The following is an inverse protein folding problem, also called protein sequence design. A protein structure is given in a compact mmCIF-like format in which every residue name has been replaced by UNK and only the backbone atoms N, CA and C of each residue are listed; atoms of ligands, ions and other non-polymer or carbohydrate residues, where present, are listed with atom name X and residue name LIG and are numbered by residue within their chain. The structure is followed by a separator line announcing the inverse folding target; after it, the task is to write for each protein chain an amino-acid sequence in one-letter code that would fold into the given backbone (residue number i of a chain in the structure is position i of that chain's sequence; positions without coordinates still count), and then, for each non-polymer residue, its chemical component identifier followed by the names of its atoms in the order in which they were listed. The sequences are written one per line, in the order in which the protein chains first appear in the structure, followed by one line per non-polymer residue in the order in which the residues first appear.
data_IF_007993506438
#
_entry.id   IF_007993506438
#
_cell.length_a   1.000
_cell.length_b   1.000
_cell.length_c   1.000
_cell.angle_alpha   90.00
_cell.angle_beta   90.00
_cell.angle_gamma   90.00
#
_symmetry.space_group_name_H-M   'P 1'
#
loop_
_entity.id
_entity.type
_entity.pdbx_description
1 polymer ?
#
# COMPACT_ATOMS: atom_id res chain seq x y z
N UNK A 1 -15.08 -14.20 -17.42
CA UNK A 1 -14.16 -13.93 -17.21
C UNK A 1 -13.46 -13.24 -17.51
N UNK A 2 -13.80 -12.55 -18.80
CA UNK A 2 -12.77 -10.81 -18.94
C UNK A 2 -13.02 -9.94 -18.25
N UNK A 3 -14.16 -9.27 -17.37
CA UNK A 3 -14.35 -8.47 -16.71
C UNK A 3 -13.59 -8.80 -14.97
N UNK A 4 -14.12 -9.77 -14.95
CA UNK A 4 -13.18 -10.21 -13.40
C UNK A 4 -11.49 -10.36 -13.24
N UNK A 5 -10.83 -10.84 -14.46
CA UNK A 5 -9.38 -11.03 -14.98
C UNK A 5 -9.01 -9.29 -15.00
N UNK A 6 -9.49 -8.84 -15.98
CA UNK A 6 -9.21 -7.32 -15.90
C UNK A 6 -9.39 -6.52 -14.65
N UNK A 7 -10.28 -6.72 -13.67
CA UNK A 7 -10.75 -6.01 -12.89
C UNK A 7 -9.83 -6.28 -11.98
N UNK A 8 -9.16 -7.37 -11.71
CA UNK A 8 -8.13 -8.10 -10.58
C UNK A 8 -6.94 -7.23 -10.99
N UNK A 9 -6.26 -7.43 -12.27
CA UNK A 9 -4.94 -6.81 -12.80
C UNK A 9 -5.23 -5.32 -11.92
N UNK A 10 -6.22 -4.32 -12.35
CA UNK A 10 -6.31 -3.15 -12.76
C UNK A 10 -6.28 -2.31 -10.86
N UNK A 11 -6.76 -3.27 -10.58
CA UNK A 11 -7.09 -3.22 -8.66
C UNK A 11 -6.03 -3.23 -7.94
N UNK A 12 -5.07 -4.43 -8.25
CA UNK A 12 -4.13 -4.59 -7.69
C UNK A 12 -2.55 -3.57 -7.94
N UNK A 13 -2.93 -3.16 -8.97
CA UNK A 13 -2.01 -2.13 -9.65
C UNK A 13 -2.47 -0.40 -9.15
N UNK A 14 -3.62 -0.66 -8.95
CA UNK A 14 -4.15 0.83 -8.28
C UNK A 14 -4.02 0.90 -6.60
N UNK A 15 -4.21 -0.69 -6.15
CA UNK A 15 -3.86 -0.61 -4.86
C UNK A 15 -1.80 -0.87 -4.33
N UNK A 16 -1.10 -1.10 -5.01
CA UNK A 16 0.30 -0.50 -5.43
C UNK A 16 0.41 0.82 -5.11
N UNK A 17 -0.30 1.39 -5.80
CA UNK A 17 0.24 3.82 -5.83
C UNK A 17 -0.53 3.75 -4.75
N UNK A 18 -2.27 3.38 -4.55
CA UNK A 18 -2.52 3.63 -3.44
C UNK A 18 -1.28 3.55 -2.17
N UNK A 19 -0.74 2.27 -2.15
CA UNK A 19 0.30 2.50 -0.94
C UNK A 19 1.55 3.26 -1.07
N UNK A 20 1.81 3.53 -2.10
CA UNK A 20 3.14 4.74 -2.12
C UNK A 20 2.34 6.09 -1.41
N UNK A 21 0.79 6.45 -1.94
CA UNK A 21 0.65 7.48 -1.69
C UNK A 21 0.22 7.55 -0.16
N UNK A 22 -0.25 6.57 0.20
CA UNK A 22 -0.19 6.61 1.81
C UNK A 22 0.93 6.96 2.61
N UNK A 23 2.02 6.17 2.40
CA UNK A 23 3.13 6.14 3.27
C UNK A 23 4.34 7.91 2.63
N UNK A 24 3.73 8.61 1.72
CA UNK A 24 4.13 9.92 1.41
C UNK A 24 3.09 10.82 2.51
N UNK A 25 1.97 10.57 2.23
CA UNK A 25 0.77 11.34 2.82
C UNK A 25 1.32 10.79 4.66
N UNK A 26 2.19 9.60 5.03
CA UNK A 26 1.83 9.62 6.55
C UNK A 26 1.20 9.20 7.13
N UNK A 27 0.47 7.85 6.07
CA UNK A 27 -0.90 7.75 6.75
C UNK A 27 -2.19 8.64 7.15
N UNK A 28 -2.04 9.88 6.79
CA UNK A 28 -3.49 10.66 6.85
C UNK A 28 -4.69 10.28 6.58
N UNK A 29 -5.31 9.01 7.61
CA UNK A 29 -6.50 8.40 6.40
C UNK A 29 -7.13 9.36 5.67
N UNK A 30 -7.86 10.55 6.47
CA UNK A 30 -8.93 11.26 5.97
C UNK A 30 -8.09 12.00 4.42
N UNK A 31 -7.29 11.67 4.35
CA UNK A 31 -6.62 12.74 2.94
C UNK A 31 -7.09 11.76 1.53
N UNK A 32 -6.94 10.50 1.80
CA UNK A 32 -7.36 9.31 1.11
C UNK A 32 -8.87 8.45 0.57
N UNK A 33 -9.42 8.97 1.92
CA UNK A 33 -10.21 7.65 1.96
C UNK A 33 -11.47 8.07 0.78
N UNK A 34 -11.30 9.15 -0.09
CA UNK A 34 -11.89 9.50 -0.86
C UNK A 34 -11.70 8.73 -2.54
N UNK A 35 -10.28 8.09 -2.01
CA UNK A 35 -9.71 7.59 -3.34
C UNK A 35 -9.93 6.27 -3.66
N UNK A 36 -9.94 5.63 -2.56
CA UNK A 36 -10.57 4.30 -2.14
C UNK A 36 -12.00 3.49 -3.07
N UNK A 37 -12.72 4.69 -3.42
CA UNK A 37 -14.40 4.63 -3.95
C UNK A 37 -13.58 4.83 -5.26
N UNK A 38 -12.68 5.86 -6.03
CA UNK A 38 -12.49 5.70 -7.53
C UNK A 38 -11.07 4.28 -7.93
N UNK A 39 -10.95 3.59 -6.93
CA UNK A 39 -10.02 2.41 -7.51
C UNK A 39 -10.64 1.50 -7.85
N UNK A 40 -11.83 1.17 -7.41
CA UNK A 40 -13.23 0.49 -6.70
C UNK A 40 -13.90 0.69 -8.36
N UNK A 41 -14.37 1.90 -8.74
CA UNK A 41 -14.94 2.69 -10.02
C UNK A 41 -14.19 2.22 -11.05
N UNK A 42 -12.81 2.92 -10.97
CA UNK A 42 -12.03 2.28 -12.15
C UNK A 42 -12.06 1.00 -12.37
N UNK A 43 -11.28 0.79 -11.83
CA UNK A 43 -11.06 -1.10 -12.03
C UNK A 43 -12.24 -1.75 -13.10
N UNK A 44 -13.59 -1.73 -12.94
CA UNK A 44 -14.56 -1.72 -13.29
C UNK A 44 -15.37 -1.38 -14.18
N UNK A 45 -14.98 0.28 -14.13
CA UNK A 45 -15.36 1.31 -15.30
C UNK A 45 -14.08 0.69 -16.64
N UNK A 46 -13.08 0.21 -16.62
CA UNK A 46 -12.27 -0.24 -17.85
C UNK A 46 -12.07 -1.76 -17.98
N UNK A 47 -12.92 -2.23 -17.38
CA UNK A 47 -12.65 -4.02 -17.70
C UNK A 47 -14.30 -3.99 -18.19
N UNK A 48 -15.35 -3.27 -17.58
CA UNK A 48 -16.61 -3.52 -18.41
C UNK A 48 -16.96 -3.20 -20.05
N UNK A 49 -16.72 -1.96 -20.18
CA UNK A 49 -16.68 -1.41 -21.76
C UNK A 49 -15.59 -2.60 -22.35
N UNK A 50 -15.14 -3.32 -22.59
CA UNK A 50 -14.13 -3.60 -23.15
C UNK A 50 -15.07 -5.65 -23.04
N UNK A 51 -15.55 -5.73 -22.09
CA UNK A 51 -16.53 -6.96 -22.17
C UNK A 51 -17.51 -6.80 -22.61
N UNK A 52 -18.41 -5.57 -22.89
CA UNK A 52 -19.29 -4.88 -23.74
C UNK A 52 -19.29 -5.22 -25.52
N UNK A 53 -17.86 -4.68 -25.69
CA UNK A 53 -17.10 -4.26 -26.99
C UNK A 53 -17.37 -6.08 -27.45
N UNK A 54 -16.56 -6.70 -26.95
CA UNK A 54 -16.32 -8.37 -27.52
C UNK A 54 -17.31 -8.51 -27.30
N UNK A 55 -18.64 -8.56 -26.58
CA UNK A 55 -19.92 -9.28 -27.03
C UNK A 55 -20.58 -8.67 -28.34
N UNK A 56 -20.55 -7.81 -27.95
CA UNK A 56 -20.95 -6.99 -28.91
C UNK A 56 -20.69 -7.20 -30.56
N UNK A 57 -19.38 -7.74 -30.64
CA UNK A 57 -18.75 -7.75 -32.08
C UNK A 57 -18.70 -9.59 -31.80
N UNK A 58 -19.12 -10.38 -31.28
CA UNK A 58 -19.33 -11.82 -31.01
C UNK A 58 -17.75 -12.59 -31.63
N UNK A 59 -16.93 -11.57 -29.98
CA UNK A 59 -15.20 -11.96 -30.59
C UNK A 59 -14.66 -13.01 -29.09
N UNK A 60 -15.77 -12.88 -28.40
CA UNK A 60 -15.63 -13.98 -27.16
C UNK A 60 -16.16 -15.41 -27.60
N UNK A 61 -14.94 -16.22 -27.71
CA UNK A 61 -14.78 -17.60 -28.56
C UNK A 61 -13.98 -18.31 -27.45
N UNK A 62 -14.13 -19.73 -27.44
CA UNK A 62 -13.66 -20.85 -26.21
C UNK A 62 -12.03 -20.29 -27.03
N UNK A 63 -11.00 -20.17 -25.76
CA UNK A 63 -9.53 -20.29 -25.75
C UNK A 63 -8.94 -20.97 -24.93
N UNK A 64 -8.69 -22.23 -25.21
CA UNK A 64 -8.32 -23.06 -24.00
C UNK A 64 -9.53 -23.59 -23.14
N UNK A 65 -8.92 -23.71 -22.00
CA UNK A 65 -10.28 -24.06 -20.70
C UNK A 65 -11.10 -22.35 -20.49
N UNK A 66 -10.75 -21.74 -21.03
CA UNK A 66 -11.85 -20.36 -20.76
C UNK A 66 -12.59 -19.46 -22.19
N UNK A 67 -13.80 -18.72 -22.14
CA UNK A 67 -14.12 -17.89 -22.88
C UNK A 67 -13.34 -16.66 -22.74
N UNK A 68 -12.30 -16.39 -23.81
CA UNK A 68 -11.91 -14.88 -24.13
C UNK A 68 -11.90 -14.50 -25.20
N UNK A 69 -11.21 -13.12 -25.83
CA UNK A 69 -11.68 -12.49 -26.87
C UNK A 69 -10.54 -13.12 -27.53
N UNK A 70 -11.14 -13.90 -28.93
CA UNK A 70 -9.83 -14.96 -29.81
C UNK A 70 -10.55 -14.96 -31.08
N UNK A 71 -10.09 -15.15 -31.77
CA UNK A 71 -10.60 -16.14 -33.25
C UNK A 71 -11.15 -16.90 -33.38
N UNK A 72 -12.34 -17.59 -34.22
CA UNK A 72 -12.73 -18.51 -34.44
C UNK A 72 -12.98 -19.17 -35.90
N UNK A 73 -12.52 -20.29 -36.12
CA UNK A 73 -11.30 -21.46 -35.28
C UNK A 73 -9.62 -20.52 -35.28
N UNK A 74 -9.47 -20.99 -33.68
CA UNK A 74 -8.50 -20.85 -33.15
C UNK A 74 -7.21 -20.77 -34.30
N UNK A 75 -6.72 -19.62 -34.85
CA UNK A 75 -5.26 -19.54 -35.59
C UNK A 75 -5.66 -19.16 -37.19
N UNK A 76 -7.07 -18.66 -37.39
CA UNK A 76 -7.19 -18.52 -38.71
C UNK A 76 -6.98 -17.43 -39.10
N UNK A 77 -6.31 -16.45 -38.54
CA UNK A 77 -5.81 -15.28 -38.96
C UNK A 77 -4.80 -15.49 -39.59
N UNK A 78 -3.72 -16.53 -39.29
CA UNK A 78 -2.51 -16.85 -39.50
C UNK A 78 -2.32 -18.33 -40.76
N UNK A 79 -3.87 -18.99 -41.04
CA UNK A 79 -3.53 -19.42 -41.99
C UNK A 79 -4.80 -19.14 -42.83
N UNK A 80 -4.29 -18.41 -44.84
CA UNK A 80 -5.14 -17.97 -45.60
C UNK A 80 -6.02 -18.83 -45.91
N UNK A 81 -6.10 -20.03 -45.94
CA UNK A 81 -6.90 -21.22 -46.43
C UNK A 81 -7.60 -21.35 -45.26
N UNK A 82 -7.84 -20.81 -44.11
CA UNK A 82 -9.66 -20.62 -43.25
C UNK A 82 -9.88 -19.88 -42.78
N UNK A 83 -10.71 -19.32 -43.33
CA UNK A 83 -11.81 -18.76 -42.74
C UNK A 83 -12.40 -18.41 -41.81
N UNK A 84 -11.75 -17.10 -41.24
CA UNK A 84 -12.79 -17.13 -40.18
C UNK A 84 -13.67 -16.45 -40.02
N UNK A 85 -14.62 -17.25 -38.80
CA UNK A 85 -15.94 -17.22 -39.37
C UNK A 85 -16.51 -16.03 -37.98
N UNK A 86 -15.55 -15.87 -37.05
CA UNK A 86 -15.74 -14.65 -35.85
C UNK A 86 -14.37 -13.95 -35.46
N UNK A 87 -14.67 -12.86 -35.39
CA UNK A 87 -13.33 -12.32 -34.46
C UNK A 87 -12.34 -11.73 -36.18
N UNK A 88 -12.79 -12.05 -37.32
CA UNK A 88 -11.74 -11.56 -37.76
C UNK A 88 -11.37 -9.96 -38.47
N UNK A 89 -12.15 -9.09 -37.32
CA UNK A 89 -11.90 -7.46 -37.06
C UNK A 89 -10.84 -7.08 -36.52
N UNK A 90 -10.48 -6.02 -37.67
CA UNK A 90 -8.95 -5.25 -37.05
C UNK A 90 -9.12 -4.92 -36.30
N UNK A 91 -10.21 -4.32 -35.42
CA UNK A 91 -10.69 -3.76 -34.15
C UNK A 91 -10.52 -5.23 -33.30
N UNK A 92 -11.01 -6.36 -33.33
CA UNK A 92 -10.71 -7.57 -32.13
C UNK A 92 -8.97 -7.63 -31.87
N UNK A 93 -8.06 -7.64 -32.99
CA UNK A 93 -6.71 -7.62 -32.96
C UNK A 93 -6.49 -6.81 -32.41
N UNK A 94 -6.55 -5.58 -32.81
CA UNK A 94 -6.18 -4.41 -32.45
C UNK A 94 -6.88 -4.21 -30.80
N UNK A 95 -7.64 -4.32 -29.99
CA UNK A 95 -8.28 -4.90 -28.75
C UNK A 95 -7.47 -5.28 -27.73
N UNK A 96 -7.65 -7.02 -28.27
CA UNK A 96 -6.31 -8.08 -27.83
C UNK A 96 -5.00 -7.75 -27.66
N UNK A 97 -4.56 -6.95 -28.56
CA UNK A 97 -3.33 -6.77 -28.51
C UNK A 97 -2.94 -5.75 -27.81
N UNK A 98 -3.33 -4.41 -28.03
CA UNK A 98 -3.06 -3.53 -27.10
C UNK A 98 -3.87 -3.62 -25.91
N UNK A 99 -4.83 -4.13 -25.14
CA UNK A 99 -5.33 -4.57 -24.10
C UNK A 99 -4.03 -5.72 -23.40
N UNK A 100 -3.72 -6.93 -24.22
CA UNK A 100 -3.10 -7.77 -23.47
C UNK A 100 -1.42 -6.91 -23.14
N UNK A 101 -0.93 -6.13 -23.99
CA UNK A 101 0.62 -5.81 -23.79
C UNK A 101 0.30 -4.30 -23.09
N UNK A 102 -1.05 -3.80 -22.55
CA UNK A 102 -1.79 -2.85 -21.58
C UNK A 102 -1.52 -3.69 -19.82
N UNK A 103 -1.94 -4.78 -20.55
CA UNK A 103 -2.54 -5.46 -19.11
C UNK A 103 -0.77 -5.81 -18.45
N UNK A 104 -0.04 -6.57 -19.18
CA UNK A 104 1.11 -7.07 -18.82
C UNK A 104 2.19 -5.85 -18.39
N UNK A 105 2.20 -4.46 -19.18
CA UNK A 105 2.60 -3.61 -18.56
C UNK A 105 2.18 -2.55 -17.25
N UNK A 106 0.79 -2.91 -17.35
CA UNK A 106 0.37 -2.42 -15.96
C UNK A 106 0.36 -3.45 -14.65
N UNK A 107 0.92 -4.41 -14.76
CA UNK A 107 0.80 -5.58 -13.76
C UNK A 107 2.66 -5.95 -14.07
N UNK A 108 3.09 -5.58 -14.76
CA UNK A 108 4.66 -6.16 -14.28
C UNK A 108 5.73 -5.06 -14.30
N UNK A 109 4.85 -3.84 -14.19
CA UNK A 109 5.99 -2.63 -13.97
C UNK A 109 5.18 -1.45 -12.89
N UNK A 110 4.17 -1.54 -12.94
CA UNK A 110 3.51 -0.64 -11.79
C UNK A 110 4.47 -0.93 -10.32
N UNK A 111 3.90 -2.48 -9.56
CA UNK A 111 4.04 -3.05 -8.63
C UNK A 111 5.09 -2.72 -8.07
N UNK A 112 6.42 -3.54 -9.11
CA UNK A 112 7.73 -3.27 -9.20
C UNK A 112 8.15 -2.08 -8.56
N UNK A 113 7.75 -1.05 -9.76
CA UNK A 113 8.30 0.77 -9.20
C UNK A 113 7.62 1.03 -7.87
N UNK A 114 6.23 0.66 -7.73
CA UNK A 114 5.28 1.18 -5.93
C UNK A 114 6.42 0.13 -5.12
N UNK A 115 6.85 -0.47 -5.17
CA UNK A 115 8.11 -1.86 -4.00
C UNK A 115 9.56 -0.66 -3.78
N UNK A 116 9.94 -0.19 -4.90
CA UNK A 116 10.69 0.32 -4.99
C UNK A 116 10.96 1.63 -4.26
N UNK A 117 9.87 2.19 -4.95
CA UNK A 117 9.30 3.79 -4.21
C UNK A 117 8.97 3.41 -2.39
N UNK A 118 8.70 2.71 -2.12
CA UNK A 118 8.18 2.30 -0.89
C UNK A 118 9.89 1.88 0.18
N UNK A 119 10.63 0.61 -0.68
CA UNK A 119 11.58 0.87 -0.09
C UNK A 119 12.81 1.77 -0.03
N UNK A 120 12.77 2.99 -0.84
CA UNK A 120 13.60 4.09 -1.15
C UNK A 120 12.77 4.98 0.40
N UNK A 121 11.72 5.59 0.57
CA UNK A 121 10.75 6.17 1.00
C UNK A 121 10.98 5.43 2.70
N UNK A 122 11.43 3.92 2.77
CA UNK A 122 11.80 3.14 4.42
C UNK A 122 13.33 4.11 4.54
N UNK A 123 14.45 3.81 3.85
CA UNK A 123 15.53 4.23 3.71
C UNK A 123 15.19 5.45 4.27
N UNK A 124 14.53 6.79 3.27
CA UNK A 124 14.39 7.98 3.64
C UNK A 124 14.05 8.22 5.27
N UNK A 125 13.48 7.78 5.74
CA UNK A 125 12.58 7.70 7.08
C UNK A 125 13.60 7.45 8.23
N UNK A 126 14.47 5.79 7.62
CA UNK A 126 15.45 5.28 8.58
C UNK A 126 16.63 6.91 8.58
N UNK A 127 17.06 7.47 7.93
CA UNK A 127 18.21 8.38 8.01
C UNK A 127 17.63 9.40 8.70
N UNK A 128 16.39 10.15 8.42
CA UNK A 128 15.72 10.67 9.65
C UNK A 128 15.46 10.68 10.91
N UNK A 129 15.17 9.26 11.54
CA UNK A 129 14.84 8.84 12.67
C UNK A 129 16.00 9.02 13.18
N UNK A 130 17.71 8.89 12.69
CA UNK A 130 18.54 8.70 13.23
C UNK A 130 19.11 10.14 13.98
N UNK A 131 18.48 11.18 12.74
CA UNK A 131 18.78 12.54 13.39
C UNK A 131 17.80 13.00 14.50
N UNK A 132 16.43 12.86 14.57
CA UNK A 132 15.49 12.94 15.74
C UNK A 132 16.08 12.47 16.92
N UNK A 133 15.76 13.57 17.79
CA UNK A 133 16.29 13.24 19.73
C UNK A 133 14.78 13.38 20.47
N UNK A 134 14.32 12.73 21.57
CA UNK A 134 13.44 12.59 22.08
C UNK A 134 12.20 12.18 21.53
N UNK A 135 11.02 13.00 21.74
CA UNK A 135 9.58 11.97 21.31
C UNK A 135 9.36 12.62 20.06
N UNK A 136 10.10 12.69 19.11
CA UNK A 136 10.28 12.74 17.89
C UNK A 136 10.84 11.48 16.85
N UNK A 137 11.45 10.83 17.85
CA UNK A 137 12.19 10.04 17.54
C UNK A 137 11.57 8.77 18.04
N UNK A 138 10.81 8.65 18.66
CA UNK A 138 10.04 7.60 19.15
C UNK A 138 8.92 7.23 18.02
N UNK A 139 8.24 8.70 17.88
CA UNK A 139 6.79 8.63 16.96
C UNK A 139 7.33 8.35 15.17
N UNK A 140 8.88 9.11 15.08
CA UNK A 140 9.70 8.18 13.50
C UNK A 140 10.04 6.68 13.75
N UNK A 141 10.10 6.25 14.65
CA UNK A 141 10.54 4.66 15.10
C UNK A 141 9.12 3.90 14.96
N UNK A 142 8.02 4.74 15.62
CA UNK A 142 6.82 3.64 15.30
C UNK A 142 6.40 3.73 13.89
N UNK A 143 6.19 5.29 12.90
CA UNK A 143 6.26 5.47 11.72
C UNK A 143 6.67 4.30 10.84
N UNK A 144 8.14 4.03 11.47
CA UNK A 144 9.01 3.12 10.64
C UNK A 144 8.72 1.61 10.82
N UNK A 145 8.25 1.61 11.87
CA UNK A 145 8.08 -0.05 12.13
C UNK A 145 6.43 -0.07 11.39
N UNK A 146 5.61 0.63 11.22
CA UNK A 146 4.29 0.48 10.60
C UNK A 146 4.75 0.40 8.84
N UNK A 147 5.40 1.09 8.23
CA UNK A 147 5.90 1.17 6.89
C UNK A 147 6.65 0.09 6.53
N UNK A 148 7.61 -0.83 7.33
CA UNK A 148 8.44 -1.89 7.12
C UNK A 148 7.21 -2.82 7.16
N UNK A 149 5.91 -2.79 8.04
CA UNK A 149 5.15 -3.74 8.53
C UNK A 149 4.08 -4.00 6.90
N UNK A 150 3.90 -2.94 6.42
CA UNK A 150 3.04 -2.53 5.21
C UNK A 150 4.06 -3.10 3.49
N UNK A 151 4.89 -2.96 3.79
CA UNK A 151 6.33 -3.17 2.83
C UNK A 151 6.52 -4.49 2.78
N UNK A 152 6.50 -5.03 3.79
CA UNK A 152 6.40 -6.82 3.78
C UNK A 152 5.74 -7.39 3.64
N UNK A 153 3.70 -6.71 3.63
CA UNK A 153 2.88 -7.82 3.14
C UNK A 153 2.32 -7.38 2.01
N UNK A 154 2.66 -6.34 1.34
CA UNK A 154 3.02 -5.44 -0.14
C UNK A 154 4.02 -6.35 -0.88
N UNK A 155 5.32 -7.11 -0.03
CA UNK A 155 6.13 -7.61 -0.87
C UNK A 155 5.53 -9.35 -0.78
N UNK A 156 5.07 -9.42 0.44
CA UNK A 156 4.28 -11.09 0.03
C UNK A 156 3.09 -11.26 -0.85
N UNK A 157 2.49 -10.55 -1.10
CA UNK A 157 1.61 -10.27 -1.86
C UNK A 157 1.67 -10.25 -3.15
N UNK A 158 2.76 -9.48 -3.85
CA UNK A 158 3.49 -9.42 -5.10
C UNK A 158 4.14 -10.72 -5.44
N UNK A 159 5.17 -11.15 -4.53
CA UNK A 159 5.67 -12.41 -4.92
C UNK A 159 5.00 -13.37 -5.22
N UNK A 160 3.50 -13.91 -3.88
CA UNK A 160 2.76 -14.98 -3.79
C UNK A 160 2.07 -14.70 -5.82
N UNK A 161 1.41 -13.45 -5.75
CA UNK A 161 0.41 -13.44 -7.22
C UNK A 161 1.85 -13.59 -8.29
N UNK A 162 3.07 -13.06 -8.55
CA UNK A 162 3.44 -13.27 -9.07
C UNK A 162 4.28 -14.54 -9.38
N UNK A 163 4.40 -15.28 -8.73
CA UNK A 163 4.78 -16.58 -8.97
C UNK A 163 3.82 -17.66 -9.08
N UNK A 164 2.45 -17.04 -8.85
CA UNK A 164 1.47 -17.75 -9.31
C UNK A 164 1.34 -17.50 -11.04
N UNK A 165 1.28 -16.22 -11.54
CA UNK A 165 1.00 -15.89 -12.79
C UNK A 165 2.48 -16.58 -13.66
N UNK A 166 3.68 -16.60 -13.38
CA UNK A 166 4.31 -16.55 -14.43
C UNK A 166 4.58 -17.41 -15.32
N UNK A 167 3.93 -18.71 -14.84
CA UNK A 167 4.37 -19.52 -15.46
C UNK A 167 3.16 -19.74 -17.07
N UNK A 168 1.91 -18.54 -16.71
CA UNK A 168 1.04 -18.93 -17.40
C UNK A 168 1.63 -17.29 -18.56
N UNK A 169 2.85 -16.36 -17.91
CA UNK A 169 3.12 -15.62 -18.97
C UNK A 169 4.46 -16.45 -19.73
N UNK A 170 4.61 -17.59 -19.19
CA UNK A 170 5.51 -18.49 -19.95
C UNK A 170 5.21 -19.03 -20.83
N UNK A 171 3.52 -19.71 -20.73
CA UNK A 171 2.91 -20.11 -21.99
C UNK A 171 2.43 -19.48 -22.86
N UNK A 172 2.05 -18.41 -22.48
CA UNK A 172 1.51 -17.27 -23.41
C UNK A 172 2.96 -16.69 -24.06
N UNK A 173 4.60 -16.75 -23.81
CA UNK A 173 5.41 -15.97 -24.47
C UNK A 173 6.01 -17.27 -25.12
N UNK A 174 5.67 -19.10 -24.96
CA UNK A 174 5.99 -19.80 -25.13
C UNK A 174 4.96 -19.91 -27.01
N UNK A 175 3.80 -19.90 -26.67
CA UNK A 175 2.69 -19.67 -27.52
C UNK A 175 3.48 -18.80 -28.60
N UNK A 176 3.04 -17.31 -28.40
CA UNK A 176 3.51 -16.34 -29.15
C UNK A 176 5.16 -16.57 -30.05
N UNK A 177 6.25 -16.91 -29.45
CA UNK A 177 7.58 -17.36 -30.18
C UNK A 177 7.09 -18.51 -30.88
N UNK A 178 6.22 -19.77 -30.84
CA UNK A 178 6.48 -21.22 -31.27
C UNK A 178 5.33 -21.30 -32.28
N UNK A 179 4.53 -20.54 -32.10
CA UNK A 179 3.04 -20.69 -32.44
C UNK A 179 1.90 -21.73 -32.43
N UNK A 180 2.57 -22.41 -31.09
CA UNK A 180 2.00 -23.47 -30.40
C UNK A 180 1.58 -23.50 -29.35
N UNK A 181 -0.08 -23.81 -29.22
CA UNK A 181 0.07 -24.41 -27.87
C UNK A 181 0.80 -25.21 -26.73
N UNK A 182 1.01 -25.45 -25.73
CA UNK A 182 1.91 -25.80 -24.86
C UNK A 182 0.54 -26.15 -23.54
N UNK A 183 -0.19 -27.73 -24.27
CA UNK A 183 -1.24 -27.91 -23.01
C UNK A 183 -0.67 -28.33 -22.02
N UNK A 184 0.84 -28.89 -21.43
CA UNK A 184 1.13 -29.03 -20.34
C UNK A 184 1.20 -27.95 -19.12
N UNK A 185 1.98 -26.87 -19.96
CA UNK A 185 2.45 -25.59 -19.35
C UNK A 185 1.07 -24.61 -18.83
N UNK A 186 -0.22 -24.93 -19.98
CA UNK A 186 -1.23 -23.98 -19.40
C UNK A 186 -1.78 -24.38 -18.63
N UNK A 187 -2.27 -25.63 -18.70
CA UNK A 187 -2.50 -26.87 -17.17
C UNK A 187 -2.01 -26.39 -16.14
N UNK A 188 -0.66 -26.91 -15.91
CA UNK A 188 0.11 -26.51 -14.76
C UNK A 188 0.04 -24.85 -14.31
N UNK A 189 -0.05 -23.79 -15.17
CA UNK A 189 -0.09 -22.32 -14.91
C UNK A 189 -2.04 -22.01 -14.58
N UNK A 190 -2.62 -22.87 -15.27
CA UNK A 190 -4.34 -22.81 -14.82
C UNK A 190 -4.43 -23.09 -13.50
N UNK A 191 -3.65 -24.41 -12.86
CA UNK A 191 -3.71 -25.35 -11.61
C UNK A 191 -2.67 -24.21 -10.34
N UNK A 192 -1.93 -23.48 -10.73
CA UNK A 192 -1.36 -22.35 -10.12
C UNK A 192 -1.98 -21.34 -9.72
N UNK A 193 -2.74 -20.82 -10.78
CA UNK A 193 -3.63 -19.87 -10.72
C UNK A 193 -5.02 -19.81 -9.70
N UNK A 194 -5.40 -21.45 -9.69
CA UNK A 194 -6.30 -22.12 -8.75
C UNK A 194 -5.46 -21.52 -7.50
N UNK A 195 -4.55 -22.21 -7.20
CA UNK A 195 -4.16 -22.05 -5.78
C UNK A 195 -4.14 -20.65 -5.04
N UNK A 196 -4.20 -19.83 -6.37
CA UNK A 196 -3.54 -18.60 -6.13
C UNK A 196 -3.97 -17.61 -4.59
N UNK A 197 -5.84 -18.13 -4.37
CA UNK A 197 -6.15 -17.95 -3.78
C UNK A 197 -6.13 -18.15 -1.78
N UNK A 198 -5.73 -19.40 -2.43
CA UNK A 198 -5.10 -20.35 -0.68
C UNK A 198 -3.81 -19.67 -0.58
N UNK A 199 -2.99 -19.59 -1.19
CA UNK A 199 -1.72 -18.50 -0.69
C UNK A 199 -1.99 -17.33 -0.50
N UNK A 200 -2.83 -16.60 -1.16
CA UNK A 200 -3.13 -15.26 -0.66
C UNK A 200 -3.82 -15.41 0.97
N UNK A 201 -4.67 -15.90 1.29
CA UNK A 201 -5.16 -16.48 2.48
C UNK A 201 -4.33 -16.76 3.48
N UNK A 202 -3.59 -17.53 3.35
CA UNK A 202 -2.36 -18.07 4.04
C UNK A 202 -1.64 -16.78 4.19
N UNK A 203 -1.38 -15.61 3.42
CA UNK A 203 -0.50 -14.95 3.50
C UNK A 203 -1.11 -13.78 4.88
N UNK A 204 -2.48 -13.76 4.21
CA UNK A 204 -3.91 -13.25 4.85
C UNK A 204 -3.33 -13.19 6.61
N UNK A 205 -3.93 -14.31 6.68
CA UNK A 205 -4.05 -15.49 8.15
C UNK A 205 -2.50 -14.88 8.79
N UNK A 206 -1.57 -15.06 8.28
CA UNK A 206 0.02 -14.97 9.24
C UNK A 206 0.17 -13.44 9.32
N UNK A 207 -0.26 -12.44 8.79
CA UNK A 207 -0.68 -11.19 8.93
C UNK A 207 -1.13 -10.87 9.82
N UNK A 208 -2.78 -11.44 10.34
CA UNK A 208 -3.58 -11.24 11.43
C UNK A 208 -2.48 -11.92 12.50
N UNK A 209 -2.28 -13.23 12.33
CA UNK A 209 -1.72 -13.54 13.32
C UNK A 209 -0.64 -13.20 14.06
N UNK A 210 0.15 -12.48 13.14
CA UNK A 210 1.36 -10.92 13.89
C UNK A 210 0.74 -10.21 14.07
N UNK A 211 -0.71 -9.61 14.22
CA UNK A 211 -1.30 -8.56 14.72
C UNK A 211 -1.51 -8.70 16.18
N UNK A 212 -2.36 -10.01 16.69
CA UNK A 212 -2.50 -10.56 17.92
C UNK A 212 -1.69 -10.19 18.86
N UNK A 213 -0.18 -11.16 18.62
CA UNK A 213 0.59 -10.89 19.22
C UNK A 213 1.08 -9.62 19.51
N UNK A 214 1.13 -8.58 18.84
CA UNK A 214 1.21 -7.33 19.04
C UNK A 214 0.54 -5.89 20.35
N UNK A 215 -0.86 -6.57 20.30
CA UNK A 215 -1.78 -5.75 21.10
C UNK A 215 -1.71 -6.18 22.50
N UNK A 216 -1.29 -7.84 22.61
CA UNK A 216 -2.17 -8.20 24.14
C UNK A 216 -0.53 -8.10 24.71
N UNK A 217 0.45 -7.11 24.70
CA UNK A 217 1.68 -6.72 25.50
C UNK A 217 1.60 -5.16 25.32
N UNK A 218 0.71 -4.32 25.39
CA UNK A 218 0.51 -3.14 26.31
C UNK A 218 -0.35 -3.15 27.77
N UNK A 219 1.01 -3.50 28.03
CA UNK A 219 -0.30 -3.44 29.54
C UNK A 219 -1.01 -2.53 29.79
N UNK A 220 -2.38 -2.58 30.26
CA UNK A 220 -3.15 -1.59 30.03
C UNK A 220 -2.94 -0.53 30.63
N UNK A 221 -2.52 0.75 30.14
CA UNK A 221 -2.46 2.04 30.79
C UNK A 221 -3.37 2.37 32.27
N UNK A 222 -3.18 1.71 33.14
CA UNK A 222 -4.12 1.88 34.41
C UNK A 222 -3.28 3.09 34.38
N UNK A 223 -4.02 4.17 33.84
CA UNK A 223 -4.07 5.30 34.46
C UNK A 223 -5.01 5.37 35.53
N UNK A 224 -4.76 5.29 36.42
CA UNK A 224 -5.34 5.31 37.73
C UNK A 224 -6.00 6.61 37.67
N UNK A 225 -6.87 7.11 37.18
CA UNK A 225 -7.02 8.39 36.99
C UNK A 225 -6.66 9.31 38.34
N UNK A 226 -5.66 10.14 38.00
CA UNK A 226 -5.33 11.31 38.71
C UNK A 226 -6.60 12.21 39.11
N UNK A 227 -7.53 11.39 39.43
CA UNK A 227 -8.86 11.97 39.68
C UNK A 227 -8.81 12.51 40.95
N UNK A 228 -8.43 13.78 41.86
CA UNK A 228 -8.02 14.10 42.96
C UNK A 228 -8.54 13.94 44.05
N UNK A 229 -8.16 12.93 44.63
CA UNK A 229 -8.80 13.00 46.29
C UNK A 229 -7.42 14.18 46.62
N UNK A 230 -8.44 15.27 46.90
CA UNK A 230 -8.51 16.45 48.09
C UNK A 230 -7.15 17.00 47.73
N UNK A 231 -7.08 17.89 47.28
CA UNK A 231 -6.35 18.88 47.67
C UNK A 231 -6.18 19.47 49.15
N UNK A 232 -6.39 18.97 50.07
CA UNK A 232 -6.24 18.70 51.42
C UNK A 232 -4.74 19.71 51.69
N UNK A 233 -5.58 21.46 51.92
CA UNK A 233 -4.82 22.09 52.48
C UNK A 233 -3.55 21.99 53.27
N UNK A 234 -2.47 21.63 52.30
CA UNK A 234 -1.10 21.91 53.01
C UNK A 234 -0.80 23.85 52.89
N UNK A 235 -0.51 24.19 54.24
CA UNK A 235 -0.09 25.44 54.11
C UNK A 235 1.59 25.92 54.24
N UNK A 236 1.54 25.61 52.61
CA UNK A 236 3.66 25.93 52.30
C UNK A 236 3.77 25.78 51.03
N UNK A 237 3.01 26.71 50.36
CA UNK A 237 3.55 27.09 48.90
C UNK A 237 4.59 27.45 48.62
N UNK A 238 6.15 26.11 48.60
CA UNK A 238 7.02 26.67 47.98
C UNK A 238 6.85 26.67 46.32
N UNK A 239 7.17 28.58 46.16
CA UNK A 239 7.26 28.38 44.51
C UNK A 239 8.25 27.72 44.06
N UNK A 240 7.70 26.71 43.05
CA UNK A 240 8.46 25.85 42.63
C UNK A 240 9.50 26.91 41.87
N UNK A 241 10.66 27.39 42.01
CA UNK A 241 11.79 28.62 41.14
C UNK A 241 12.48 27.61 40.35
N UNK A 242 12.61 28.43 39.66
CA UNK A 242 13.62 28.55 37.98
C UNK A 242 14.90 27.41 38.39
N UNK A 243 15.66 27.85 39.54
CA UNK A 243 16.63 27.31 40.01
C UNK A 243 16.10 25.89 40.58
N UNK A 244 15.35 25.33 41.42
CA UNK A 244 14.70 23.95 41.86
C UNK A 244 14.62 23.18 40.10
N UNK A 245 14.21 23.83 38.90
CA UNK A 245 14.36 23.08 37.69
C UNK A 245 15.48 23.07 37.15
N UNK A 246 16.23 23.97 36.99
CA UNK A 246 17.81 24.15 36.93
C UNK A 246 18.80 22.70 37.65
N UNK A 247 18.37 22.70 38.78
CA UNK A 247 19.50 22.07 39.41
C UNK A 247 18.70 20.63 39.63
N UNK A 248 17.21 20.42 39.28
CA UNK A 248 16.97 19.25 38.66
C UNK A 248 17.16 18.38 37.44
N UNK A 249 17.92 19.11 36.61
CA UNK A 249 18.76 19.56 35.27
C UNK A 249 20.31 18.80 35.53
N UNK A 250 20.58 19.26 36.06
CA UNK A 250 22.12 19.79 36.33
C UNK A 250 22.42 18.40 37.14
N UNK A 251 21.12 17.58 37.83
CA UNK A 251 21.86 16.43 38.35
C UNK A 251 21.31 15.33 37.41
N UNK A 252 21.91 14.89 36.68
CA UNK A 252 21.37 13.61 35.54
C UNK A 252 21.75 12.23 36.34
N UNK A 253 21.03 12.23 37.50
CA UNK A 253 21.00 11.00 38.49
C UNK A 253 20.62 9.97 37.39
N UNK A 254 21.96 8.83 37.86
CA UNK A 254 21.72 7.56 37.22
C UNK A 254 20.33 7.55 36.49
N UNK A 255 19.81 7.34 35.64
CA UNK A 255 18.53 6.73 34.78
C UNK A 255 17.77 5.17 35.58
N UNK A 256 17.69 5.54 36.60
CA UNK A 256 16.71 4.32 36.83
C UNK A 256 15.03 4.85 36.14
N UNK A 257 15.02 3.36 35.12
CA UNK A 257 14.27 3.51 34.18
C UNK A 257 13.10 3.77 34.90
N UNK A 258 12.44 4.82 34.94
CA UNK A 258 11.41 5.46 34.97
C UNK A 258 10.08 4.33 34.47
N UNK A 259 8.54 4.17 34.99
CA UNK A 259 8.00 3.43 34.33
C UNK A 259 7.18 4.32 33.15
N UNK A 260 7.15 5.74 33.07
CA UNK A 260 7.10 6.33 31.77
C UNK A 260 7.52 5.73 30.57
N UNK A 261 8.93 5.27 30.47
CA UNK A 261 9.74 5.27 29.44
C UNK A 261 9.23 3.96 28.87
N UNK A 262 8.79 3.05 29.95
CA UNK A 262 8.18 1.30 29.29
C UNK A 262 6.98 1.59 28.56
N UNK A 263 5.95 2.83 29.23
CA UNK A 263 4.74 2.89 28.94
C UNK A 263 4.48 3.47 27.34
N UNK A 264 5.33 4.66 27.15
CA UNK A 264 5.44 4.95 25.70
C UNK A 264 6.08 4.17 24.71
N UNK A 265 6.86 2.98 25.25
CA UNK A 265 7.13 1.89 24.28
C UNK A 265 6.16 0.94 23.94
N UNK A 266 5.08 0.87 24.53
CA UNK A 266 4.07 -0.33 24.20
C UNK A 266 2.97 -0.15 23.92
N UNK A 267 2.98 1.05 23.05
CA UNK A 267 1.39 1.53 22.45
C UNK A 267 2.00 1.12 20.45
N UNK A 268 2.33 -0.12 19.80
CA UNK A 268 2.20 0.11 18.39
C UNK A 268 0.85 -0.13 17.63
N UNK A 269 0.98 1.79 17.51
CA UNK A 269 -0.26 1.62 16.18
C UNK A 269 -0.11 0.51 14.63
N UNK A 270 -1.31 0.17 14.70
CA UNK A 270 -1.26 -0.96 13.32
C UNK A 270 -2.07 0.24 12.47
N UNK A 271 -1.24 0.33 11.30
CA UNK A 271 -2.24 1.01 10.16
C UNK A 271 -2.42 -0.10 9.10
N UNK A 272 -3.70 -0.42 8.58
CA UNK A 272 -4.46 -1.50 7.57
C UNK A 272 -4.78 -1.03 6.40
N UNK A 273 -4.60 -1.86 5.37
CA UNK A 273 -4.56 -1.26 3.90
C UNK A 273 -6.35 -1.58 3.79
N UNK A 274 -7.13 -2.13 4.86
CA UNK A 274 -7.85 -3.34 4.04
C UNK A 274 -9.02 -3.83 5.38
N UNK A 275 -9.08 -2.62 6.35
CA UNK A 275 -9.89 -2.75 7.55
C UNK A 275 -11.21 -2.00 7.80
N UNK A 276 -10.77 -0.42 6.61
CA UNK A 276 -11.69 0.74 6.93
C UNK A 276 -12.46 0.92 7.79
N UNK A 277 -12.29 0.46 8.93
CA UNK A 277 -13.26 0.77 10.18
C UNK A 277 -11.71 1.70 10.80
N UNK A 278 -11.97 3.23 11.33
CA UNK A 278 -10.68 3.94 12.15
C UNK A 278 -11.10 3.01 13.17
N UNK A 279 -9.96 2.49 14.72
CA UNK A 279 -10.13 2.10 15.62
C UNK A 279 -10.30 3.38 16.61
N UNK A 280 -11.64 3.20 17.35
CA UNK A 280 -12.37 4.18 18.49
C UNK A 280 -11.33 4.36 19.77
N UNK A 281 -10.25 3.30 19.65
CA UNK A 281 -9.70 3.01 21.13
C UNK A 281 -7.97 3.97 20.89
N UNK A 282 -8.09 3.88 19.39
CA UNK A 282 -6.48 4.89 18.85
C UNK A 282 -6.04 5.56 19.78
N UNK A 283 -4.63 5.75 20.90
CA UNK A 283 -4.20 7.30 21.18
C UNK A 283 -4.41 8.26 19.84
N UNK A 284 -4.39 7.81 18.12
CA UNK A 284 -4.42 9.23 17.70
C UNK A 284 -5.76 9.92 17.08
N UNK A 285 -7.04 9.02 17.52
CA UNK A 285 -8.17 9.60 17.44
C UNK A 285 -8.27 10.97 17.66
N UNK A 286 -7.88 10.81 19.28
CA UNK A 286 -7.92 12.16 19.50
C UNK A 286 -6.80 13.57 18.84
N UNK A 287 -5.86 12.80 18.49
CA UNK A 287 -5.35 14.07 17.27
C UNK A 287 -5.91 14.12 16.06
N UNK A 288 -6.81 13.27 15.38
CA UNK A 288 -7.25 13.19 14.17
C UNK A 288 -8.80 14.08 13.92
N UNK A 289 -9.31 13.93 15.31
CA UNK A 289 -10.61 14.98 15.70
C UNK A 289 -9.61 16.79 15.80
N UNK A 290 -9.35 16.80 14.68
CA UNK A 290 -9.01 17.98 14.81
C UNK A 290 -10.24 19.68 15.10
N UNK A 291 -10.74 19.59 15.41
CA UNK A 291 -11.66 19.52 16.19
C UNK A 291 -11.99 19.99 17.50
N UNK A 292 -10.95 20.10 18.28
CA UNK A 292 -10.02 20.09 20.02
C UNK A 292 -9.50 21.48 19.31
N UNK A 293 -9.99 23.16 19.61
CA UNK A 293 -10.32 24.20 19.71
C UNK A 293 -9.08 24.86 18.75
N UNK A 294 -9.89 25.76 18.11
CA UNK A 294 -9.00 26.98 17.46
C UNK A 294 -9.13 28.08 18.44
N UNK A 295 -9.31 28.01 19.42
CA UNK A 295 -9.44 29.17 20.61
C UNK A 295 -8.21 29.12 21.66
N UNK A 296 -6.88 29.07 21.15
CA UNK A 296 -6.06 29.81 21.75
C UNK A 296 -4.83 30.68 21.30
N UNK A 297 -4.45 31.82 21.38
CA UNK A 297 -3.55 32.60 21.53
C UNK A 297 -2.25 32.66 20.61
N UNK A 298 -2.22 33.42 19.28
CA UNK A 298 -1.03 33.83 18.82
C UNK A 298 -0.06 34.29 19.99
N UNK A 299 1.01 32.55 19.50
CA UNK A 299 2.37 33.03 19.77
C UNK A 299 3.35 32.79 18.89
N UNK A 300 3.79 33.51 17.92
CA UNK A 300 4.22 33.72 16.91
C UNK A 300 5.66 33.28 17.32
N UNK A 301 6.03 31.62 17.16
CA UNK A 301 7.37 30.89 17.29
C UNK A 301 7.62 30.61 15.88
N UNK A 302 8.66 31.93 15.38
CA UNK A 302 8.96 32.17 14.15
C UNK A 302 10.29 30.76 13.67
N UNK A 303 9.08 29.98 13.09
CA UNK A 303 9.71 28.66 12.55
C UNK A 303 10.66 29.16 10.98
N UNK A 304 12.30 29.83 11.01
CA UNK A 304 12.54 30.21 10.07
C UNK A 304 12.37 29.55 8.57
N UNK A 305 12.18 29.95 7.57
CA UNK A 305 12.22 29.37 6.43
C UNK A 305 13.22 28.73 5.99
N UNK A 306 13.70 27.77 6.18
CA UNK A 306 14.47 26.80 5.46
C UNK A 306 14.16 26.59 3.75
N UNK A 307 14.22 27.78 2.95
CA UNK A 307 14.14 27.91 1.58
C UNK A 307 14.68 26.43 0.87
N UNK A 308 12.69 25.86 0.76
CA UNK A 308 12.62 25.03 -0.46
C UNK A 308 13.45 25.88 -2.17
N UNK A 309 14.80 25.04 -2.26
CA UNK A 309 15.49 25.51 -3.54
C UNK A 309 15.16 24.31 -4.12
N UNK A 310 14.26 25.21 -5.66
CA UNK A 310 14.29 24.14 -6.70
C UNK A 310 15.58 23.86 -7.27
N UNK A 311 15.21 22.97 -7.56
CA UNK A 311 16.45 21.95 -7.99
C UNK A 311 16.22 22.60 -9.89
N UNK A 312 16.84 23.38 -10.02
CA UNK A 312 16.76 23.59 -11.71
C UNK A 312 17.37 22.69 -12.29
N UNK A 313 17.10 22.64 -13.67
CA UNK A 313 17.04 21.38 -14.35
C UNK A 313 18.70 21.95 -15.30
N UNK A 314 19.55 20.38 -14.99
CA UNK A 314 20.93 20.60 -15.68
C UNK A 314 20.14 20.45 -17.25
N UNK A 315 20.23 21.72 -18.09
CA UNK A 315 20.29 21.73 -19.32
C UNK A 315 21.79 21.62 -19.99
N UNK A 316 22.08 20.58 -20.06
CA UNK A 316 22.86 20.39 -21.16
C UNK A 316 23.05 20.88 -22.70
N UNK A 317 23.95 22.27 -22.26
CA UNK A 317 24.60 22.83 -23.76
C UNK A 317 25.31 21.48 -24.40
N UNK A 318 24.68 21.01 -26.06
CA UNK A 318 25.32 20.50 -27.05
C UNK A 318 26.11 21.70 -28.01
N UNK A 319 27.31 21.92 -27.85
CA UNK A 319 27.92 22.52 -28.79
C UNK A 319 28.01 22.05 -30.11
N UNK A 320 27.30 22.59 -31.06
CA UNK A 320 27.86 21.65 -32.63
C UNK A 320 27.30 23.09 -33.52
#
# INVERSE_FOLDING_TARGET
SIVFYMTVLYYYASLSVFSCVAVKNSFRECQYKWIEKWIHAGAVCVSLPVAVIAVVQGSINAYDSVCWIAEYPLGCMKDPDVACERGDDRLTWAVESVYGWASMVIFFVIPPIALVVLRVSIKRVKINVKKCIGKRKMIESARKKALKDVTSQATLYLFSFWGTQIVNVIAAAYEMVVGRVNYNLAIVGVCLSGIQGVVLMLVYFRLEAKKSRTIDHVPECQIKSCQGDGLGNAPGKTKLTVADIREAAMNPIKRRSTPFAKMVAANPCSFHIFDGEPDPNSPWAKFLNSDYNSDHGSDDVECGSGALRHSSTCLMKVDG
#
